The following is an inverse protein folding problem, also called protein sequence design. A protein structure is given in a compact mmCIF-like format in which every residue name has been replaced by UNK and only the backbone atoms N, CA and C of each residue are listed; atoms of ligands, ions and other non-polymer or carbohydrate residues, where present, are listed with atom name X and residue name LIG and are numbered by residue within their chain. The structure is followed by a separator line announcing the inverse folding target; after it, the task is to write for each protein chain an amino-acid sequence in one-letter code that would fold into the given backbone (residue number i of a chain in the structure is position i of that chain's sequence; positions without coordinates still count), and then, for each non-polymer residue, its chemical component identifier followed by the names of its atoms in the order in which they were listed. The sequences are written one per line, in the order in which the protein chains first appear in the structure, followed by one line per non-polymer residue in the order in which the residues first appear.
data_IF_179229383314
#
_entry.id   IF_179229383314
#
_cell.length_a   1.000
_cell.length_b   1.000
_cell.length_c   1.000
_cell.angle_alpha   90.00
_cell.angle_beta   90.00
_cell.angle_gamma   90.00
#
_symmetry.space_group_name_H-M   'P 1'
#
loop_
_entity.id
_entity.type
_entity.pdbx_description
1 polymer ?
#
# COMPACT_ATOMS: atom_id res chain seq x y z
N UNK A 1 -53.84 -18.39 86.84
CA UNK A 1 -52.83 -17.73 87.11
C UNK A 1 -53.17 -16.21 85.79
N UNK A 2 -53.24 -15.10 85.73
CA UNK A 2 -53.30 -14.14 85.07
C UNK A 2 -51.42 -13.31 84.88
N UNK A 3 -50.79 -13.21 83.57
CA UNK A 3 -50.25 -12.58 83.59
C UNK A 3 -50.72 -11.07 83.05
N UNK A 4 -50.58 -10.24 83.71
CA UNK A 4 -50.52 -8.93 83.14
C UNK A 4 -49.44 -8.26 82.10
N UNK A 5 -49.79 -8.16 81.36
CA UNK A 5 -48.42 -7.31 80.26
C UNK A 5 -48.45 -5.91 80.72
N UNK A 6 -47.60 -5.22 80.80
CA UNK A 6 -47.21 -4.01 81.62
C UNK A 6 -47.06 -3.34 79.89
N UNK A 7 -47.49 -2.23 79.85
CA UNK A 7 -47.40 -1.16 78.53
C UNK A 7 -46.53 -0.43 78.83
N UNK A 8 -44.97 -0.05 79.05
CA UNK A 8 -44.40 0.76 79.29
C UNK A 8 -44.19 1.57 77.83
N UNK A 9 -45.56 2.60 77.52
CA UNK A 9 -45.10 3.66 76.38
C UNK A 9 -44.30 4.80 77.57
N UNK A 10 -43.21 4.68 77.24
CA UNK A 10 -42.08 5.74 77.48
C UNK A 10 -41.55 6.12 75.92
N UNK A 11 -42.05 7.30 75.48
CA UNK A 11 -41.79 8.11 74.17
C UNK A 11 -40.01 8.85 74.67
N UNK A 12 -39.10 8.61 73.69
CA UNK A 12 -37.92 8.91 74.25
C UNK A 12 -37.52 10.31 74.04
N UNK A 13 -37.31 10.39 75.34
CA UNK A 13 -37.19 12.33 75.58
C UNK A 13 -36.27 12.59 74.17
N UNK A 14 -36.84 14.45 73.63
CA UNK A 14 -36.53 15.14 73.12
C UNK A 14 -34.73 15.90 72.90
N UNK A 15 -33.75 15.28 73.48
CA UNK A 15 -32.79 15.13 73.63
C UNK A 15 -31.68 14.68 72.74
N UNK A 16 -32.01 13.89 71.70
CA UNK A 16 -31.65 13.49 70.63
C UNK A 16 -31.44 14.23 69.02
N UNK A 17 -32.75 15.05 69.19
CA UNK A 17 -33.10 15.62 68.42
C UNK A 17 -31.83 16.45 67.39
N UNK A 18 -31.51 17.26 68.56
CA UNK A 18 -30.06 18.08 67.98
C UNK A 18 -28.98 17.42 67.61
N UNK A 19 -28.82 16.45 68.17
CA UNK A 19 -27.66 15.08 67.93
C UNK A 19 -27.29 14.76 66.26
N UNK A 20 -28.85 14.46 66.10
CA UNK A 20 -29.39 13.48 64.74
C UNK A 20 -29.25 14.27 63.62
N UNK A 21 -29.79 15.75 64.15
CA UNK A 21 -29.53 16.50 63.06
C UNK A 21 -28.11 17.02 62.42
N UNK A 22 -27.28 17.26 63.11
CA UNK A 22 -26.06 17.62 63.23
C UNK A 22 -25.56 16.50 62.65
N UNK A 23 -26.09 15.42 62.56
CA UNK A 23 -24.73 14.12 62.16
C UNK A 23 -25.36 14.12 60.80
N UNK A 24 -26.89 13.90 60.53
CA UNK A 24 -27.17 14.77 58.97
C UNK A 24 -26.62 15.54 58.49
N UNK A 25 -26.20 16.76 58.84
CA UNK A 25 -25.99 17.51 57.90
C UNK A 25 -24.37 17.72 57.89
N UNK A 26 -23.52 17.22 58.74
CA UNK A 26 -22.37 16.65 58.70
C UNK A 26 -21.88 15.68 57.66
N UNK A 27 -22.79 14.41 57.79
CA UNK A 27 -22.75 12.96 56.56
C UNK A 27 -23.40 14.07 55.30
N UNK A 28 -24.23 14.97 55.28
CA UNK A 28 -24.61 15.55 53.90
C UNK A 28 -23.29 16.24 53.56
N UNK A 29 -22.55 16.99 54.11
CA UNK A 29 -21.47 17.48 53.62
C UNK A 29 -20.35 16.70 53.51
N UNK A 30 -20.20 15.39 53.99
CA UNK A 30 -19.23 15.02 53.64
C UNK A 30 -19.49 14.61 52.10
N UNK A 31 -20.61 14.05 51.79
CA UNK A 31 -21.13 13.42 50.89
C UNK A 31 -21.18 14.34 49.78
N UNK A 32 -21.44 15.30 50.03
CA UNK A 32 -21.08 17.08 48.41
C UNK A 32 -19.88 17.06 48.43
N UNK A 33 -19.13 16.85 49.77
CA UNK A 33 -18.07 17.07 49.50
C UNK A 33 -16.96 15.92 48.28
N UNK A 34 -17.27 14.44 49.01
CA UNK A 34 -17.28 13.51 48.15
C UNK A 34 -17.20 13.63 46.97
N UNK A 35 -18.90 13.54 46.22
CA UNK A 35 -19.34 13.95 45.17
C UNK A 35 -18.57 15.44 44.30
N UNK A 36 -18.18 16.37 44.84
CA UNK A 36 -17.72 17.25 44.36
C UNK A 36 -16.27 17.32 43.86
N UNK A 37 -14.95 16.39 44.28
CA UNK A 37 -14.32 15.58 44.27
C UNK A 37 -14.20 14.47 43.33
N UNK A 38 -14.88 13.87 43.39
CA UNK A 38 -15.53 13.11 42.10
C UNK A 38 -15.69 13.05 40.98
N UNK A 39 -16.31 14.25 40.59
CA UNK A 39 -17.04 15.21 39.81
C UNK A 39 -15.50 15.86 39.22
N UNK A 40 -14.95 16.58 40.07
CA UNK A 40 -13.81 17.60 39.91
C UNK A 40 -12.28 16.51 39.23
N UNK A 41 -12.16 15.40 39.60
CA UNK A 41 -11.45 14.26 39.32
C UNK A 41 -11.50 13.19 37.64
N UNK A 42 -12.87 13.14 37.58
CA UNK A 42 -13.39 13.17 36.51
C UNK A 42 -13.18 14.31 35.30
N UNK A 43 -13.40 15.02 35.68
CA UNK A 43 -13.26 16.58 35.05
C UNK A 43 -11.38 16.68 34.59
N UNK A 44 -10.66 16.88 35.43
CA UNK A 44 -9.31 16.54 35.15
C UNK A 44 -9.23 15.23 34.39
N UNK A 45 -9.44 14.54 34.54
CA UNK A 45 -9.02 13.12 33.48
C UNK A 45 -9.52 13.22 31.99
N UNK A 46 -10.78 13.93 32.09
CA UNK A 46 -11.07 14.10 30.90
C UNK A 46 -10.70 15.47 29.87
N UNK A 47 -10.17 16.38 30.67
CA UNK A 47 -8.94 17.37 30.10
C UNK A 47 -7.55 16.84 29.71
N UNK A 48 -7.00 15.98 31.08
CA UNK A 48 -5.84 15.64 30.76
C UNK A 48 -6.29 14.36 28.71
N UNK A 49 -6.82 13.47 29.08
CA UNK A 49 -7.54 13.07 27.51
C UNK A 49 -7.57 14.03 26.66
N UNK A 50 -8.37 14.99 26.85
CA UNK A 50 -8.65 15.83 25.44
C UNK A 50 -7.34 16.65 25.14
N UNK A 51 -6.12 17.01 26.18
CA UNK A 51 -5.43 17.83 25.83
C UNK A 51 -4.03 16.82 24.88
N UNK A 52 -3.75 15.16 26.04
CA UNK A 52 -3.13 13.86 25.32
C UNK A 52 -3.23 14.03 23.88
N UNK A 53 -5.03 13.76 23.49
CA UNK A 53 -5.26 13.72 22.34
C UNK A 53 -4.45 14.87 21.09
N UNK A 54 -4.95 16.27 21.66
CA UNK A 54 -4.84 17.48 20.82
C UNK A 54 -3.05 17.01 20.56
N UNK A 55 -2.49 16.98 21.72
CA UNK A 55 -1.01 16.89 21.24
C UNK A 55 -0.10 15.74 20.34
N UNK A 56 -1.34 14.09 20.54
CA UNK A 56 -0.65 13.87 19.67
C UNK A 56 -1.35 14.02 18.35
N UNK A 57 -2.39 14.82 17.93
CA UNK A 57 -2.83 15.37 16.87
C UNK A 57 -2.08 16.12 16.42
N UNK A 58 -1.64 17.10 16.40
CA UNK A 58 -0.80 18.04 16.64
C UNK A 58 0.68 17.21 16.72
N UNK A 59 1.74 16.41 16.92
CA UNK A 59 2.44 15.96 16.55
C UNK A 59 2.61 15.24 15.37
N UNK A 60 1.28 14.39 14.98
CA UNK A 60 0.86 13.61 13.62
C UNK A 60 1.03 14.54 12.40
N UNK A 61 0.39 15.99 12.68
CA UNK A 61 0.17 16.60 12.08
C UNK A 61 1.58 17.46 11.34
N UNK A 62 2.33 17.63 12.57
CA UNK A 62 3.83 18.12 12.61
C UNK A 62 4.43 17.55 11.69
N UNK A 63 4.43 16.25 11.65
CA UNK A 63 5.66 14.78 11.30
C UNK A 63 5.11 15.30 9.18
N UNK A 64 3.76 15.39 9.35
CA UNK A 64 3.20 15.31 7.54
C UNK A 64 3.67 16.89 7.23
N UNK A 65 3.72 18.09 7.94
CA UNK A 65 3.88 19.62 7.40
C UNK A 65 5.90 19.24 7.32
N UNK A 66 6.45 18.49 8.05
CA UNK A 66 7.50 18.99 8.04
C UNK A 66 8.36 18.19 6.55
N UNK A 67 7.40 17.10 6.23
CA UNK A 67 7.56 16.23 5.35
C UNK A 67 7.27 17.13 3.41
N UNK A 68 6.10 17.70 3.61
CA UNK A 68 5.83 19.03 2.23
C UNK A 68 6.69 20.18 2.27
N UNK A 69 7.31 20.34 3.42
CA UNK A 69 8.32 21.62 3.69
C UNK A 69 9.51 21.04 2.92
N UNK A 70 9.97 19.95 3.26
CA UNK A 70 11.23 19.58 2.86
C UNK A 70 10.94 19.17 1.03
N UNK A 71 10.04 18.62 0.48
CA UNK A 71 9.71 18.85 -0.27
C UNK A 71 9.87 19.72 -1.16
N UNK A 72 9.16 20.91 -0.37
CA UNK A 72 8.94 22.11 -1.12
C UNK A 72 10.70 22.92 -1.39
N UNK A 73 11.09 22.78 -0.37
CA UNK A 73 13.04 23.12 -0.16
C UNK A 73 14.08 22.52 -1.13
N UNK A 74 13.86 21.07 -1.19
CA UNK A 74 14.60 20.31 -2.21
C UNK A 74 13.56 20.89 -3.65
N UNK A 75 12.98 20.93 -3.71
CA UNK A 75 12.27 21.26 -5.45
C UNK A 75 12.36 22.49 -5.99
N UNK A 76 13.65 23.62 -5.60
CA UNK A 76 13.23 24.68 -5.43
C UNK A 76 14.94 24.64 -6.71
N UNK A 77 15.52 23.49 -6.39
CA UNK A 77 17.09 23.57 -7.07
C UNK A 77 16.88 22.77 -8.13
N UNK A 78 17.59 22.63 -9.70
CA UNK A 78 17.19 21.60 -10.05
C UNK A 78 17.76 19.76 -9.18
N UNK A 79 17.24 19.32 -9.83
CA UNK A 79 17.16 18.13 -9.23
C UNK A 79 16.62 17.16 -10.12
N UNK A 80 16.94 15.62 -9.70
CA UNK A 80 16.24 14.41 -10.17
C UNK A 80 14.92 14.08 -9.54
N UNK A 81 13.68 14.02 -10.49
CA UNK A 81 12.64 13.41 -9.60
C UNK A 81 12.38 11.69 -9.82
N UNK A 82 12.34 11.42 -8.09
CA UNK A 82 11.96 10.07 -8.58
C UNK A 82 10.40 9.62 -8.31
N UNK A 83 10.16 8.69 -9.17
CA UNK A 83 8.89 7.76 -8.37
C UNK A 83 8.69 6.16 -8.28
N UNK A 84 8.67 5.99 -7.16
CA UNK A 84 8.72 4.50 -6.57
C UNK A 84 7.98 3.51 -7.87
N UNK A 85 8.51 2.49 -7.91
CA UNK A 85 7.60 1.35 -8.62
C UNK A 85 7.88 -0.26 -7.61
N UNK A 86 7.15 -0.53 -6.69
CA UNK A 86 7.62 -1.67 -5.54
C UNK A 86 6.52 -2.82 -5.41
N UNK A 87 7.56 -3.84 -5.01
CA UNK A 87 6.37 -5.04 -5.16
C UNK A 87 5.13 -5.60 -6.16
N UNK A 88 4.38 -6.39 -6.01
CA UNK A 88 4.09 -6.94 -6.68
C UNK A 88 3.03 -5.88 -7.52
N UNK A 89 2.76 -5.60 -8.44
CA UNK A 89 1.73 -5.17 -9.78
C UNK A 89 0.20 -5.59 -10.00
N UNK A 90 -0.82 -5.48 -9.59
CA UNK A 90 -2.06 -5.27 -9.70
C UNK A 90 -2.53 -6.00 -7.94
N UNK A 91 -1.80 -6.22 -6.83
CA UNK A 91 -1.96 -6.89 -5.55
C UNK A 91 -3.13 -6.54 -5.50
N UNK A 92 -3.94 -5.33 -5.54
CA UNK A 92 -4.93 -4.73 -5.10
C UNK A 92 -5.28 -3.97 -3.76
N UNK A 93 -3.86 -4.11 -3.23
CA UNK A 93 -3.48 -3.19 -2.36
C UNK A 93 -3.30 -2.04 -2.48
N UNK A 94 -2.68 -1.57 -3.57
CA UNK A 94 -2.32 -0.30 -3.79
C UNK A 94 -2.34 -0.02 -5.06
N UNK A 95 -3.24 1.17 -5.96
CA UNK A 95 -3.25 1.62 -7.33
C UNK A 95 -1.86 1.97 -7.84
N UNK A 96 -1.08 1.36 -7.87
CA UNK A 96 -0.02 1.67 -8.72
C UNK A 96 0.21 2.37 -9.76
N UNK A 97 -0.72 1.95 -10.64
CA UNK A 97 -0.77 2.88 -11.59
C UNK A 97 -1.40 4.62 -11.22
N UNK A 98 -2.03 5.15 -10.48
CA UNK A 98 -2.23 6.20 -9.86
C UNK A 98 -1.01 6.71 -9.01
N UNK A 99 -0.54 5.67 -8.26
CA UNK A 99 0.49 6.66 -7.63
C UNK A 99 1.72 7.10 -8.96
N UNK A 100 2.10 6.34 -9.58
CA UNK A 100 2.71 6.27 -10.92
C UNK A 100 2.61 7.83 -11.66
N UNK A 101 1.51 7.51 -12.08
CA UNK A 101 0.62 8.93 -12.85
C UNK A 101 0.92 10.06 -12.08
N UNK A 102 0.00 9.97 -10.31
CA UNK A 102 0.09 11.44 -9.83
C UNK A 102 1.62 11.93 -9.56
N UNK A 103 2.65 11.02 -9.46
CA UNK A 103 4.15 11.18 -9.23
C UNK A 103 5.26 11.75 -9.88
N UNK A 104 4.63 11.58 -11.17
CA UNK A 104 4.97 12.01 -12.62
C UNK A 104 4.44 13.23 -12.60
N UNK A 105 3.04 13.79 -12.80
CA UNK A 105 2.97 14.69 -13.13
C UNK A 105 2.58 15.57 -12.07
N UNK A 106 3.11 14.81 -10.57
CA UNK A 106 4.02 16.47 -9.49
C UNK A 106 5.05 16.70 -10.37
N UNK A 107 5.82 15.78 -10.66
CA UNK A 107 6.93 16.15 -10.96
C UNK A 107 7.47 16.99 -12.01
N UNK A 108 6.44 16.63 -13.45
CA UNK A 108 6.37 17.39 -14.82
C UNK A 108 5.87 18.94 -14.66
N UNK A 109 5.39 19.06 -13.05
CA UNK A 109 4.91 20.33 -12.69
C UNK A 109 5.86 21.28 -12.11
N UNK A 110 7.16 20.51 -11.54
CA UNK A 110 7.81 21.05 -11.00
C UNK A 110 9.26 21.63 -11.82
N UNK A 111 9.62 23.12 -12.36
CA UNK A 111 10.38 23.24 -13.58
C UNK A 111 11.97 23.06 -13.62
N UNK A 112 12.00 22.66 -12.02
CA UNK A 112 13.19 22.17 -11.65
C UNK A 112 13.22 20.25 -11.74
N UNK A 113 12.61 20.04 -12.08
CA UNK A 113 12.97 18.74 -11.90
C UNK A 113 13.50 18.48 -13.74
N UNK A 114 14.96 17.96 -13.73
CA UNK A 114 15.73 17.72 -14.85
C UNK A 114 14.82 16.21 -15.54
N UNK A 115 15.12 15.80 -14.94
CA UNK A 115 14.17 14.10 -15.19
C UNK A 115 13.60 13.46 -14.35
N UNK A 116 12.79 12.64 -14.58
CA UNK A 116 11.88 11.54 -14.24
C UNK A 116 12.40 9.98 -13.76
N UNK A 117 12.94 9.62 -12.81
CA UNK A 117 13.75 8.18 -12.86
C UNK A 117 12.30 7.77 -12.04
N UNK A 118 11.92 6.41 -12.45
CA UNK A 118 10.85 5.20 -12.37
C UNK A 118 11.95 4.35 -11.44
N UNK A 119 11.72 4.48 -10.24
CA UNK A 119 12.78 3.26 -9.20
C UNK A 119 11.98 1.71 -9.13
N UNK A 120 12.37 1.03 -9.66
CA UNK A 120 11.79 -0.50 -9.58
C UNK A 120 12.53 -1.39 -8.86
N UNK A 121 11.70 -2.23 -8.45
CA UNK A 121 11.85 -3.55 -7.75
C UNK A 121 10.45 -4.33 -7.42
N UNK A 122 10.31 -5.15 -8.36
CA UNK A 122 9.03 -5.69 -8.64
C UNK A 122 9.33 -6.77 -9.34
N UNK A 123 8.68 -8.11 -9.02
CA UNK A 123 8.93 -8.99 -9.95
C UNK A 123 7.64 -9.57 -10.53
N UNK A 124 6.98 -8.34 -11.15
CA UNK A 124 5.96 -8.18 -11.84
C UNK A 124 4.72 -8.07 -11.33
N UNK A 125 3.45 -8.89 -12.43
CA UNK A 125 2.19 -9.40 -11.67
C UNK A 125 1.07 -8.91 -12.64
N UNK A 126 0.01 -8.27 -12.35
CA UNK A 126 -1.07 -8.16 -13.77
C UNK A 126 -0.56 -7.63 -14.82
N UNK A 127 -1.31 -8.26 -15.96
CA UNK A 127 -0.63 -7.87 -17.33
C UNK A 127 -1.82 -6.59 -17.33
N UNK A 128 -2.71 -6.29 -16.97
CA UNK A 128 -3.78 -5.70 -17.07
C UNK A 128 -3.48 -4.34 -16.64
N UNK A 129 -2.69 -4.34 -15.77
CA UNK A 129 -2.49 -2.92 -14.82
C UNK A 129 -1.27 -2.43 -15.65
N UNK A 130 0.06 -3.85 -15.55
CA UNK A 130 0.96 -3.28 -16.26
C UNK A 130 0.91 -2.69 -17.30
N UNK A 131 -0.22 -3.34 -18.58
CA UNK A 131 -0.11 -2.47 -19.75
C UNK A 131 -1.03 -0.80 -19.90
N UNK A 132 -1.80 -0.72 -18.38
CA UNK A 132 -2.76 0.28 -18.48
C UNK A 132 -1.32 1.16 -17.76
N UNK A 133 -0.15 1.13 -16.67
CA UNK A 133 0.24 1.98 -16.43
C UNK A 133 1.61 2.49 -17.99
N UNK A 134 1.96 1.12 -18.60
CA UNK A 134 2.78 1.22 -19.27
C UNK A 134 2.19 2.83 -20.76
N UNK A 135 1.27 2.49 -20.89
CA UNK A 135 0.38 3.28 -21.81
C UNK A 135 0.01 4.56 -21.10
N UNK A 136 -0.23 4.96 -20.17
CA UNK A 136 -0.21 6.24 -19.23
C UNK A 136 1.57 6.60 -19.03
N UNK A 137 2.45 6.18 -18.60
CA UNK A 137 3.52 6.41 -18.97
C UNK A 137 4.03 7.38 -20.31
N UNK A 138 3.76 6.29 -21.20
CA UNK A 138 3.96 6.69 -22.91
C UNK A 138 2.86 7.96 -22.95
N UNK A 139 1.63 8.45 -22.69
CA UNK A 139 0.63 9.58 -22.81
C UNK A 139 1.78 10.58 -21.75
N UNK A 140 1.96 10.47 -20.92
CA UNK A 140 2.53 11.65 -20.06
C UNK A 140 3.91 11.95 -20.76
N UNK A 141 4.85 10.98 -20.75
CA UNK A 141 6.14 11.57 -21.76
C UNK A 141 5.49 12.48 -23.33
N UNK A 142 4.74 11.81 -24.27
CA UNK A 142 4.51 12.77 -25.19
C UNK A 142 3.77 13.68 -24.68
N UNK A 143 3.16 14.34 -23.27
CA UNK A 143 2.51 15.56 -23.40
C UNK A 143 3.62 16.58 -22.84
N UNK A 144 5.00 15.64 -22.22
CA UNK A 144 5.86 16.34 -21.68
C UNK A 144 7.22 16.29 -22.32
N UNK A 145 7.64 16.56 -23.75
CA UNK A 145 9.02 15.97 -24.60
C UNK A 145 9.96 16.67 -24.16
N UNK A 146 10.12 17.63 -23.14
CA UNK A 146 11.22 17.71 -22.87
C UNK A 146 11.84 17.56 -21.18
N UNK A 147 11.45 16.85 -20.82
CA UNK A 147 11.77 16.18 -19.52
C UNK A 147 11.36 14.07 -19.52
N UNK A 148 12.74 13.83 -20.32
CA UNK A 148 13.17 12.37 -20.18
C UNK A 148 12.66 11.97 -19.14
N UNK A 149 12.08 10.14 -19.38
CA UNK A 149 11.73 9.42 -18.25
C UNK A 149 12.91 8.29 -18.31
N UNK A 150 13.36 7.66 -17.47
CA UNK A 150 14.17 6.92 -17.26
C UNK A 150 13.63 5.85 -16.33
N UNK A 151 14.18 4.47 -16.38
CA UNK A 151 13.89 3.06 -15.13
C UNK A 151 15.15 2.89 -15.08
N UNK A 152 15.30 2.52 -13.63
CA UNK A 152 16.34 2.34 -12.94
C UNK A 152 15.63 0.85 -12.14
N UNK A 153 16.39 -0.13 -12.46
CA UNK A 153 15.92 -1.14 -11.91
C UNK A 153 17.07 -1.29 -10.78
N UNK A 154 16.31 -1.96 -9.32
CA UNK A 154 17.36 -2.19 -8.50
C UNK A 154 17.31 -3.99 -8.39
N UNK A 155 16.83 -4.38 -7.35
CA UNK A 155 17.13 -5.97 -7.29
C UNK A 155 16.91 -6.76 -8.38
N UNK A 156 15.37 -6.36 -8.64
CA UNK A 156 14.68 -6.84 -9.98
C UNK A 156 13.52 -5.74 -10.67
N UNK A 157 13.39 -6.05 -11.84
CA UNK A 157 12.29 -5.20 -12.24
C UNK A 157 11.89 -7.02 -13.69
N UNK A 158 11.17 -7.79 -13.61
CA UNK A 158 10.58 -8.45 -14.49
C UNK A 158 9.43 -8.77 -14.58
N UNK A 159 8.71 -9.51 -15.88
CA UNK A 159 7.26 -9.85 -16.08
C UNK A 159 6.86 -8.41 -16.33
N UNK A 160 5.58 -8.24 -15.77
CA UNK A 160 4.64 -6.91 -15.54
C UNK A 160 6.08 -5.81 -15.17
N UNK A 161 6.83 -5.58 -14.63
CA UNK A 161 7.46 -4.74 -14.55
C UNK A 161 8.55 -4.14 -15.58
N UNK A 162 8.69 -5.18 -16.22
CA UNK A 162 9.82 -5.08 -17.57
C UNK A 162 8.94 -4.37 -18.23
N UNK A 163 7.55 -5.00 -18.72
CA UNK A 163 6.61 -4.04 -19.68
C UNK A 163 6.61 -2.64 -19.02
N UNK A 164 6.66 -2.32 -18.18
CA UNK A 164 6.13 -0.62 -17.78
C UNK A 164 7.70 -0.13 -18.26
N UNK A 165 8.97 -0.79 -17.94
CA UNK A 165 10.03 -0.39 -18.09
C UNK A 165 9.96 0.16 -19.77
N UNK A 166 9.44 -0.54 -20.10
CA UNK A 166 9.83 -0.53 -21.96
C UNK A 166 8.92 0.75 -22.17
N UNK A 167 7.87 1.52 -21.24
CA UNK A 167 7.84 2.99 -21.67
C UNK A 167 8.86 4.20 -21.47
N UNK A 168 9.45 3.53 -20.74
CA UNK A 168 11.27 4.89 -20.52
C UNK A 168 11.66 5.18 -22.01
N UNK A 169 12.31 5.95 -21.40
CA UNK A 169 13.20 6.51 -22.74
C UNK A 169 14.36 5.75 -22.88
N UNK A 170 15.05 5.29 -21.52
CA UNK A 170 16.06 4.73 -20.95
C UNK A 170 15.70 3.95 -19.70
N UNK A 171 16.45 2.32 -19.81
CA UNK A 171 16.76 1.39 -19.02
C UNK A 171 17.80 1.60 -18.13
N UNK A 172 18.31 1.83 -17.07
CA UNK A 172 19.13 1.23 -15.94
C UNK A 172 18.96 0.24 -14.92
N UNK A 173 20.05 -0.58 -15.06
CA UNK A 173 19.75 -1.74 -13.83
C UNK A 173 21.44 -2.02 -13.03
N UNK A 174 21.14 -2.13 -11.76
CA UNK A 174 23.13 -2.84 -11.53
C UNK A 174 23.41 -4.07 -12.26
N UNK A 175 24.17 -4.53 -12.00
CA UNK A 175 25.31 -5.75 -12.93
C UNK A 175 24.19 -6.54 -12.60
N UNK A 176 23.91 -6.98 -11.32
CA UNK A 176 23.00 -7.92 -10.23
C UNK A 176 21.89 -7.86 -10.51
N UNK A 177 21.38 -7.30 -11.17
CA UNK A 177 19.70 -6.87 -10.84
C UNK A 177 19.31 -7.80 -11.73
N UNK A 178 18.18 -8.66 -11.82
CA UNK A 178 17.31 -9.49 -11.82
C UNK A 178 16.35 -9.44 -13.13
N UNK A 179 16.22 -8.54 -14.33
CA UNK A 179 15.83 -8.46 -15.51
C UNK A 179 15.02 -9.51 -16.32
N UNK A 180 13.90 -9.44 -16.65
CA UNK A 180 13.42 -10.39 -17.72
C UNK A 180 12.05 -10.45 -17.84
N UNK A 181 11.49 -11.43 -18.80
CA UNK A 181 9.90 -11.85 -18.92
C UNK A 181 9.43 -12.68 -18.05
N UNK A 182 9.96 -13.53 -17.04
CA UNK A 182 9.23 -14.48 -16.32
C UNK A 182 9.69 -14.91 -15.29
N UNK A 183 9.28 -14.87 -13.71
CA UNK A 183 9.45 -15.53 -12.79
C UNK A 183 8.22 -16.93 -12.63
N UNK A 184 8.99 -17.73 -12.34
CA UNK A 184 7.55 -19.18 -11.92
C UNK A 184 7.16 -19.17 -10.34
N UNK A 185 6.63 -19.07 -9.76
CA UNK A 185 6.69 -19.64 -7.98
C UNK A 185 5.59 -20.93 -8.43
N UNK A 186 5.03 -21.92 -9.32
CA UNK A 186 4.10 -22.78 -9.62
C UNK A 186 4.66 -24.32 -8.74
N UNK A 187 5.79 -24.19 -8.51
CA UNK A 187 6.66 -25.35 -7.95
C UNK A 187 6.00 -25.78 -6.50
N UNK A 188 5.13 -24.84 -5.94
CA UNK A 188 5.11 -25.18 -4.20
C UNK A 188 3.75 -26.19 -3.75
N UNK A 189 2.59 -25.95 -5.11
CA UNK A 189 1.38 -26.16 -4.84
C UNK A 189 0.88 -27.85 -4.96
N UNK A 190 1.62 -28.41 -5.62
CA UNK A 190 1.68 -30.31 -5.70
C UNK A 190 1.62 -31.09 -4.82
N UNK A 191 1.71 -30.60 -3.75
CA UNK A 191 2.33 -31.38 -2.44
C UNK A 191 0.90 -31.90 -1.55
N UNK A 192 0.39 -31.71 -1.93
CA UNK A 192 -0.60 -31.65 -0.59
C UNK A 192 -2.13 -32.51 -0.69
N UNK A 193 -2.34 -33.17 -1.59
CA UNK A 193 -2.90 -34.69 -1.72
C UNK A 193 -4.41 -34.23 -1.50
N UNK A 194 -5.06 -33.19 -1.45
CA UNK A 194 -6.55 -32.94 -1.45
C UNK A 194 -7.56 -33.46 -2.52
N UNK A 195 -8.73 -33.69 -2.54
CA UNK A 195 -9.83 -34.10 -3.42
C UNK A 195 -10.91 -33.37 -3.15
N UNK A 196 -10.82 -32.07 -3.52
CA UNK A 196 -12.00 -31.96 -3.52
C UNK A 196 -13.13 -32.01 -4.49
N UNK A 197 -14.77 -31.94 -4.33
CA UNK A 197 -16.06 -32.59 -5.52
C UNK A 197 -16.44 -31.35 -5.63
N UNK A 198 -15.95 -30.95 -6.60
CA UNK A 198 -16.80 -29.43 -7.27
C UNK A 198 -17.85 -30.14 -8.45
N UNK A 199 -18.98 -29.50 -8.07
CA UNK A 199 -20.16 -29.15 -9.49
C UNK A 199 -20.39 -28.13 -10.11
N UNK A 200 -19.99 -28.57 -11.30
CA UNK A 200 -19.98 -26.57 -12.05
C UNK A 200 -21.03 -26.79 -13.46
N UNK A 201 -21.39 -25.59 -13.67
CA UNK A 201 -22.16 -25.71 -15.02
C UNK A 201 -21.57 -25.49 -16.29
N UNK A 202 -21.12 -26.06 -17.22
CA UNK A 202 -19.87 -25.49 -17.95
C UNK A 202 -18.61 -26.18 -18.26
N UNK A 203 -18.40 -27.46 -19.28
CA UNK A 203 -17.19 -27.92 -19.11
C UNK A 203 -15.96 -27.48 -19.16
N UNK A 204 -15.70 -26.06 -19.20
CA UNK A 204 -14.18 -25.62 -19.20
C UNK A 204 -15.12 -24.38 -17.62
N UNK A 205 -15.76 -24.73 -16.76
CA UNK A 205 -15.81 -23.65 -15.66
C UNK A 205 -14.76 -24.18 -14.36
N UNK A 206 -14.25 -25.04 -14.18
CA UNK A 206 -13.52 -25.84 -13.29
C UNK A 206 -12.28 -25.44 -13.76
N UNK A 207 -11.60 -25.06 -14.85
CA UNK A 207 -10.47 -24.70 -15.46
C UNK A 207 -9.56 -23.93 -14.39
N UNK A 208 -8.17 -24.24 -13.88
CA UNK A 208 -7.55 -23.53 -12.80
C UNK A 208 -7.68 -24.16 -11.58
N UNK A 209 -8.53 -25.10 -11.27
CA UNK A 209 -8.84 -25.89 -9.82
C UNK A 209 -7.81 -26.33 -9.58
N UNK A 210 -7.05 -26.20 -8.56
CA UNK A 210 -5.41 -26.95 -8.46
C UNK A 210 -5.52 -28.20 -7.97
N UNK A 211 -7.08 -28.84 -7.54
CA UNK A 211 -7.37 -30.20 -6.53
C UNK A 211 -7.91 -30.90 -7.89
N UNK A 212 -8.28 -30.75 -9.16
CA UNK A 212 -8.55 -31.33 -10.39
C UNK A 212 -7.59 -31.46 -11.63
N UNK A 213 -7.27 -32.72 -12.12
CA UNK A 213 -6.77 -32.93 -13.41
C UNK A 213 -7.47 -32.31 -14.50
N UNK A 214 -6.34 -31.10 -14.89
CA UNK A 214 -6.51 -30.67 -16.43
C UNK A 214 -6.91 -31.26 -17.45
N UNK A 215 -7.61 -30.89 -18.36
CA UNK A 215 -7.87 -31.96 -19.28
C UNK A 215 -7.55 -31.01 -20.43
N UNK A 216 -7.16 -31.89 -22.06
CA UNK A 216 -6.61 -31.68 -22.87
C UNK A 216 -7.07 -30.43 -23.65
N UNK A 217 -8.29 -30.11 -23.68
CA UNK A 217 -8.93 -29.63 -23.99
C UNK A 217 -8.79 -28.03 -23.18
N UNK A 218 -8.62 -27.83 -21.90
CA UNK A 218 -8.69 -26.54 -20.51
C UNK A 218 -7.06 -26.36 -20.95
N UNK A 219 -6.37 -27.22 -20.93
CA UNK A 219 -4.81 -27.04 -21.51
C UNK A 219 -4.34 -26.39 -22.44
N UNK A 220 -4.95 -26.92 -23.58
CA UNK A 220 -5.06 -25.74 -25.51
C UNK A 220 -5.59 -24.29 -24.64
N UNK A 221 -6.45 -24.61 -23.59
CA UNK A 221 -7.16 -23.41 -23.29
C UNK A 221 -6.39 -22.42 -23.31
N UNK A 222 -5.75 -22.69 -22.17
CA UNK A 222 -4.54 -22.34 -21.42
C UNK A 222 -3.78 -21.61 -21.81
N UNK A 223 -2.90 -22.68 -22.58
CA UNK A 223 -1.70 -22.29 -23.90
C UNK A 223 -2.63 -21.15 -25.11
N UNK A 224 -3.44 -21.03 -25.42
CA UNK A 224 -3.45 -19.89 -26.38
C UNK A 224 -4.26 -18.90 -25.47
N UNK A 225 -4.45 -18.99 -24.67
CA UNK A 225 -4.63 -17.48 -23.40
C UNK A 225 -3.66 -17.05 -23.04
N UNK A 226 -2.18 -17.39 -22.50
CA UNK A 226 -0.67 -17.37 -22.40
C UNK A 226 -0.34 -16.99 -23.25
N UNK A 227 -0.19 -17.64 -24.40
CA UNK A 227 0.45 -16.86 -25.95
C UNK A 227 -0.17 -15.70 -26.03
N UNK A 228 -1.71 -15.35 -25.98
CA UNK A 228 -1.92 -14.32 -26.27
C UNK A 228 -1.49 -12.92 -25.43
N UNK A 229 -1.64 -13.13 -23.91
CA UNK A 229 -1.09 -12.33 -23.18
C UNK A 229 0.76 -12.30 -23.29
N UNK A 230 0.99 -13.41 -23.43
CA UNK A 230 2.33 -13.22 -23.58
C UNK A 230 3.09 -12.57 -25.27
N UNK A 231 2.12 -12.37 -26.34
CA UNK A 231 1.85 -11.79 -27.49
C UNK A 231 2.25 -10.15 -27.33
N UNK A 232 1.26 -9.77 -26.15
CA UNK A 232 0.89 -8.21 -26.43
C UNK A 232 2.29 -7.75 -25.36
N UNK A 233 2.59 -8.76 -24.26
CA UNK A 233 4.10 -8.00 -23.46
C UNK A 233 4.96 -8.02 -24.88
N UNK A 234 5.23 -9.14 -25.64
CA UNK A 234 6.49 -9.13 -26.85
C UNK A 234 6.29 -7.93 -27.65
N UNK A 235 5.11 -7.23 -27.78
CA UNK A 235 4.77 -6.35 -28.41
C UNK A 235 5.09 -4.94 -28.18
N UNK A 236 4.52 -4.60 -26.54
CA UNK A 236 4.85 -3.55 -26.02
C UNK A 236 6.18 -3.50 -25.31
N UNK A 237 7.26 -4.44 -25.36
CA UNK A 237 8.53 -4.57 -25.26
C UNK A 237 9.05 -4.14 -26.68
N UNK A 238 8.89 -4.71 -27.72
CA UNK A 238 9.66 -4.22 -29.01
C UNK A 238 9.14 -3.06 -29.78
N UNK A 239 8.02 -2.32 -28.89
CA UNK A 239 7.69 -1.01 -28.99
C UNK A 239 8.97 0.25 -28.25
N UNK A 240 8.86 -0.56 -26.98
CA UNK A 240 9.56 0.74 -26.25
C UNK A 240 10.62 0.18 -26.30
N UNK A 241 11.45 -0.89 -26.58
CA UNK A 241 12.84 -0.79 -27.18
C UNK A 241 13.67 -0.33 -28.53
N UNK A 242 12.35 -0.84 -29.23
CA UNK A 242 13.03 -0.55 -30.93
C UNK A 242 14.05 -1.07 -31.40
N UNK A 243 14.82 -0.68 -32.30
CA UNK A 243 16.23 -1.32 -32.67
C UNK A 243 17.01 -1.55 -31.21
N UNK A 244 17.17 -1.00 -30.87
CA UNK A 244 18.29 -1.66 -29.09
C UNK A 244 17.84 -2.74 -28.29
N UNK A 245 16.82 -3.36 -28.81
CA UNK A 245 16.75 -4.52 -28.73
C UNK A 245 17.42 -5.52 -29.76
N UNK A 246 18.23 -6.69 -29.43
CA UNK A 246 18.94 -7.23 -29.96
C UNK A 246 18.18 -8.43 -30.60
N UNK A 247 17.04 -8.20 -30.81
CA UNK A 247 16.36 -10.03 -30.62
C UNK A 247 16.68 -10.88 -31.86
N UNK A 248 17.37 -10.47 -32.85
CA UNK A 248 17.83 -11.25 -34.37
C UNK A 248 19.45 -12.20 -33.70
N UNK A 249 20.02 -11.45 -32.94
CA UNK A 249 21.13 -11.95 -31.93
C UNK A 249 20.43 -12.74 -31.24
N UNK A 250 19.43 -12.41 -30.30
CA UNK A 250 19.17 -13.24 -29.44
C UNK A 250 17.84 -13.88 -29.34
N UNK A 251 17.08 -14.59 -29.96
CA UNK A 251 15.59 -14.78 -29.96
C UNK A 251 14.88 -15.66 -29.24
N UNK A 252 16.03 -15.74 -27.96
CA UNK A 252 15.31 -16.50 -26.58
C UNK A 252 14.94 -15.51 -25.78
N UNK A 253 15.52 -14.13 -25.87
CA UNK A 253 14.82 -13.13 -24.83
C UNK A 253 13.64 -13.13 -24.78
N UNK A 254 12.97 -13.63 -25.48
CA UNK A 254 11.56 -13.70 -25.01
C UNK A 254 10.83 -15.45 -24.13
N UNK A 255 11.54 -15.94 -24.21
CA UNK A 255 11.53 -17.65 -23.93
C UNK A 255 11.16 -17.68 -22.13
N UNK A 256 10.90 -16.55 -21.65
CA UNK A 256 10.62 -16.83 -20.26
C UNK A 256 11.87 -16.68 -19.15
N UNK A 257 13.02 -16.49 -19.96
CA UNK A 257 14.16 -16.04 -19.39
C UNK A 257 14.48 -14.61 -18.86
N UNK A 258 15.27 -15.00 -17.69
CA UNK A 258 15.96 -13.90 -16.71
C UNK A 258 17.44 -13.24 -17.07
N UNK A 259 17.87 -12.61 -16.98
CA UNK A 259 18.95 -12.30 -17.18
C UNK A 259 19.97 -11.38 -15.98
N UNK A 260 20.75 -10.97 -15.83
CA UNK A 260 21.99 -10.55 -15.18
C UNK A 260 21.28 -8.66 -15.35
N UNK A 261 21.69 -7.88 -15.00
CA UNK A 261 21.62 -6.49 -15.59
C UNK A 261 23.05 -6.03 -16.40
N UNK A 262 23.74 -7.13 -16.23
CA UNK A 262 25.37 -7.47 -17.08
C UNK A 262 25.08 -7.74 -18.31
N UNK A 263 24.32 -8.92 -18.32
CA UNK A 263 23.59 -9.93 -19.86
C UNK A 263 22.52 -8.92 -20.49
N UNK A 264 21.57 -8.16 -19.66
CA UNK A 264 20.95 -7.51 -20.16
C UNK A 264 20.81 -6.61 -20.88
N UNK A 265 21.97 -6.13 -20.63
CA UNK A 265 23.04 -4.87 -21.56
C UNK A 265 23.75 -5.53 -22.76
N UNK A 266 23.89 -6.49 -22.78
CA UNK A 266 24.61 -7.52 -24.02
C UNK A 266 23.11 -7.52 -25.10
N UNK A 267 22.10 -8.22 -24.26
CA UNK A 267 20.65 -8.73 -25.62
C UNK A 267 20.07 -7.23 -25.50
N UNK A 268 20.21 -6.05 -25.08
CA UNK A 268 19.64 -5.19 -25.29
C UNK A 268 18.38 -4.63 -24.76
N UNK A 269 17.80 -5.57 -23.32
CA UNK A 269 17.39 -4.97 -22.55
C UNK A 269 16.89 -4.41 -21.69
N UNK A 270 18.64 -3.50 -21.31
CA UNK A 270 18.88 -1.78 -20.38
C UNK A 270 19.71 -1.44 -21.40
N UNK A 271 19.92 -0.23 -21.54
CA UNK A 271 20.90 0.89 -21.82
C UNK A 271 22.16 1.30 -21.78
N UNK A 272 22.05 1.09 -20.20
CA UNK A 272 23.12 1.18 -19.22
C UNK A 272 23.13 0.22 -17.81
N UNK A 273 24.58 0.18 -17.38
CA UNK A 273 24.33 -0.19 -16.18
C UNK A 273 24.60 1.01 -14.62
N UNK A 274 23.83 1.04 -13.91
CA UNK A 274 23.83 1.94 -13.04
C UNK A 274 22.57 1.82 -11.59
N UNK A 275 22.50 2.86 -10.64
CA UNK A 275 21.92 3.02 -9.85
C UNK A 275 20.80 4.22 -9.98
N UNK A 276 20.10 4.87 -8.78
CA UNK A 276 19.50 6.04 -8.78
C UNK A 276 20.44 7.18 -9.01
N UNK A 277 21.70 6.67 -8.19
CA UNK A 277 22.66 7.91 -7.95
C UNK A 277 23.80 8.74 -8.67
N UNK A 278 23.61 7.11 -9.50
CA UNK A 278 24.54 7.10 -10.97
C UNK A 278 24.21 7.91 -11.69
N UNK A 279 22.82 7.71 -12.04
CA UNK A 279 22.10 7.70 -13.10
C UNK A 279 21.60 9.33 -13.05
N UNK A 280 21.34 9.78 -12.01
CA UNK A 280 21.33 10.96 -11.41
C UNK A 280 22.30 12.34 -11.57
N UNK A 281 23.31 11.72 -11.39
CA UNK A 281 24.41 12.44 -11.19
C UNK A 281 25.24 12.71 -12.74
N UNK A 282 25.44 11.52 -13.32
CA UNK A 282 26.35 10.69 -14.47
C UNK A 282 25.26 11.12 -15.95
N UNK A 283 24.21 11.02 -15.97
CA UNK A 283 23.00 10.98 -16.77
C UNK A 283 22.20 12.23 -17.28
N UNK A 284 21.86 12.34 -15.89
CA UNK A 284 20.34 13.66 -15.69
C UNK A 284 20.99 14.93 -15.60
N UNK A 285 22.92 14.70 -14.72
CA UNK A 285 23.33 15.80 -14.22
C UNK A 285 22.75 16.47 -13.58
N UNK A 286 21.94 15.90 -12.45
CA UNK A 286 21.36 16.65 -11.69
C UNK A 286 21.13 15.84 -10.42
N UNK A 287 21.84 15.96 -9.73
CA UNK A 287 22.94 14.63 -8.47
C UNK A 287 21.71 14.83 -7.66
N UNK A 288 20.89 16.12 -7.13
CA UNK A 288 20.00 16.06 -5.79
C UNK A 288 18.65 15.38 -6.45
N UNK A 289 18.14 14.46 -5.40
CA UNK A 289 17.11 13.21 -5.61
C UNK A 289 15.94 13.80 -4.84
N UNK A 290 15.11 13.67 -5.21
CA UNK A 290 13.43 14.43 -4.57
C UNK A 290 12.96 13.06 -5.14
N UNK A 291 11.96 12.36 -4.02
CA UNK A 291 10.69 11.39 -4.03
C UNK A 291 9.33 12.46 -4.69
N UNK A 292 9.20 12.18 -5.22
CA UNK A 292 7.59 12.54 -6.07
C UNK A 292 6.56 11.71 -5.55
N UNK A 293 7.21 10.14 -4.94
CA UNK A 293 5.88 8.92 -4.98
C UNK A 293 4.87 9.84 -3.99
N UNK A 294 3.94 9.23 -4.43
CA UNK A 294 2.29 10.33 -3.87
C UNK A 294 2.28 9.18 -2.48
N UNK A 295 2.85 9.59 -1.34
CA UNK A 295 2.58 8.39 0.35
C UNK A 295 1.20 8.27 0.25
N UNK A 296 1.26 7.06 0.98
CA UNK A 296 0.15 6.71 1.21
C UNK A 296 -0.96 7.60 2.30
N UNK A 297 -2.05 7.93 2.17
CA UNK A 297 -2.66 8.52 3.13
C UNK A 297 -3.30 7.76 4.31
N UNK A 298 -2.17 8.16 5.74
CA UNK A 298 -2.43 7.71 6.88
C UNK A 298 -4.55 7.47 6.84
N UNK A 299 -4.75 8.40 6.66
CA UNK A 299 -6.29 8.38 7.03
C UNK A 299 -7.23 7.32 5.83
N UNK A 300 -6.52 6.91 4.74
CA UNK A 300 -6.94 5.73 3.87
C UNK A 300 -6.89 4.40 4.26
N UNK A 301 -5.24 4.58 4.56
CA UNK A 301 -4.96 3.13 5.63
C UNK A 301 -5.79 2.98 6.85
N UNK A 302 -6.16 3.74 7.78
CA UNK A 302 -6.36 3.74 8.91
C UNK A 302 -7.65 3.06 8.88
N UNK A 303 -8.92 3.95 8.08
CA UNK A 303 -10.35 4.14 7.31
C UNK A 303 -10.25 2.68 6.14
N UNK A 304 -9.20 1.56 6.00
CA UNK A 304 -9.69 0.88 5.67
C UNK A 304 -9.52 -0.24 6.26
N UNK A 305 -8.45 -0.21 7.42
CA UNK A 305 -8.30 -1.21 8.35
C UNK A 305 -9.36 -1.36 9.31
N UNK A 306 -10.19 0.27 9.85
CA UNK A 306 -10.57 0.35 10.58
C UNK A 306 -12.46 0.28 10.77
N UNK A 307 -12.61 0.44 9.30
CA UNK A 307 -13.44 0.11 8.66
C UNK A 307 -14.30 -1.58 8.21
N UNK A 308 -13.24 -2.10 7.96
CA UNK A 308 -13.22 -3.25 7.43
C UNK A 308 -13.36 -4.31 8.84
N UNK A 309 -12.97 -4.05 9.81
CA UNK A 309 -13.00 -4.54 11.47
C UNK A 309 -14.20 -3.81 12.11
N UNK A 310 -15.04 -2.41 11.74
CA UNK A 310 -16.02 -1.98 11.64
C UNK A 310 -17.24 -2.98 11.31
N UNK A 311 -17.45 -3.25 10.06
CA UNK A 311 -17.91 -3.83 9.34
C UNK A 311 -18.26 -5.33 9.85
N UNK A 312 -17.05 -6.17 10.09
CA UNK A 312 -17.10 -7.25 10.66
C UNK A 312 -17.96 -7.15 12.26
N UNK A 313 -17.46 -6.44 13.21
CA UNK A 313 -17.77 -6.26 14.14
C UNK A 313 -19.59 -5.68 14.50
N UNK A 314 -19.98 -5.12 13.38
CA UNK A 314 -21.58 -4.68 13.30
C UNK A 314 -22.07 -5.75 12.64
N UNK A 315 -21.90 -6.68 11.62
CA UNK A 315 -21.94 -7.85 11.04
C UNK A 315 -22.32 -8.94 12.05
N UNK A 316 -21.13 -9.10 12.96
CA UNK A 316 -21.16 -10.22 14.42
C UNK A 316 -22.77 -9.63 15.30
N UNK A 317 -22.43 -8.42 15.73
CA UNK A 317 -23.94 -8.15 16.35
C UNK A 317 -25.25 -7.90 15.70
N UNK A 318 -25.51 -7.55 14.50
CA UNK A 318 -26.67 -8.10 14.22
C UNK A 318 -27.09 -9.53 13.92
N UNK A 319 -25.87 -10.44 13.26
CA UNK A 319 -25.93 -11.80 13.48
C UNK A 319 -26.49 -12.17 14.85
N UNK A 320 -26.22 -11.74 16.42
CA UNK A 320 -26.44 -12.11 17.91
C UNK A 320 -27.77 -11.40 18.41
N UNK A 321 -28.79 -10.84 17.77
CA UNK A 321 -29.72 -10.06 17.69
C UNK A 321 -31.02 -10.96 16.66
N UNK A 322 -30.30 -11.99 15.81
CA UNK A 322 -31.05 -13.09 15.25
C UNK A 322 -31.38 -13.88 16.02
#
# INVERSE_FOLDING_TARGET
MQYRIRRENEAPEAKNAGETLWERDMMREVLLSAYRDRRRERMWKNIWRAVSTLILVALIAGIFRKDEAALQLAGNTPHTAVVNLYGEIGNGVEDQVKKLKDGMEAAYKNPQAKAIIIRANSPGGSPVVSNTAFEEIRRLKAQHPGIPVYLVAEDMCASGCYYIAAAADKIYADPSSIIGSSFDATGLMEKIGVKRRVKIAGSNKGMGDPFSPETPEQSKIWEEMLTGIHGEFIKAVKTGRGDRLKFRQYPDVFSGRVYTGADALKVGLVDGLGNIYSVARDVVKAPDVVDYTPKDDFGRILGRRFGAELKASVREALQAVR
#
